data_IF_950700784924
#
_entry.id   IF_950700784924
#
_cell.length_a   1.000
_cell.length_b   1.000
_cell.length_c   1.000
_cell.angle_alpha   90.00
_cell.angle_beta   90.00
_cell.angle_gamma   90.00
#
_symmetry.space_group_name_H-M   'P 1'
#
loop_
_entity.id
_entity.type
_entity.pdbx_description
1 polymer ?
#
# COMPACT_ATOMS: atom_id res chain seq x y z
N UNK A 1 -34.05 8.93 2.78
CA UNK A 1 -32.46 9.14 2.72
C UNK A 1 -32.27 7.92 3.71
N UNK A 2 -31.30 6.96 3.36
CA UNK A 2 -30.56 5.54 4.50
C UNK A 2 -29.54 6.57 4.94
N UNK A 3 -29.63 6.20 6.26
CA UNK A 3 -28.50 6.28 7.84
C UNK A 3 -27.25 6.42 7.02
N UNK A 4 -26.50 6.91 7.70
CA UNK A 4 -25.01 6.96 7.03
C UNK A 4 -24.56 5.51 7.83
N UNK A 5 -23.19 4.87 7.46
CA UNK A 5 -22.56 3.20 7.27
C UNK A 5 -22.18 4.17 9.13
N UNK A 6 -22.47 3.03 10.01
CA UNK A 6 -21.69 3.46 11.23
C UNK A 6 -20.34 2.67 11.09
N UNK A 7 -19.61 3.84 11.36
CA UNK A 7 -17.98 3.27 10.86
C UNK A 7 -16.91 3.45 12.71
N UNK A 8 -17.94 3.14 13.33
CA UNK A 8 -17.24 2.84 14.76
C UNK A 8 -15.73 1.44 14.52
N UNK A 9 -15.11 1.75 15.34
CA UNK A 9 -13.94 0.99 15.71
C UNK A 9 -13.60 0.89 17.52
N UNK A 10 -13.02 -0.05 17.87
CA UNK A 10 -12.43 -0.09 19.01
C UNK A 10 -10.90 1.06 18.89
N UNK A 11 -10.67 1.38 20.17
CA UNK A 11 -9.46 2.05 19.69
C UNK A 11 -8.54 0.72 19.71
N UNK A 12 -8.43 -0.14 20.17
CA UNK A 12 -7.00 -1.31 19.76
C UNK A 12 -7.21 -2.27 19.79
N UNK A 13 -6.53 -3.25 19.16
CA UNK A 13 -6.94 -4.50 18.37
C UNK A 13 -5.62 -5.08 19.38
N UNK A 14 -6.31 -6.76 19.31
CA UNK A 14 -5.00 -7.57 20.30
C UNK A 14 -4.28 -8.19 19.38
N UNK A 15 -3.08 -8.81 20.13
CA UNK A 15 -1.89 -8.45 18.77
C UNK A 15 -1.56 -10.09 18.77
N UNK A 16 -0.44 -10.19 17.65
CA UNK A 16 -0.69 -11.54 17.71
C UNK A 16 1.04 -12.12 17.56
N UNK A 17 1.02 -13.04 16.60
CA UNK A 17 2.75 -13.47 16.28
C UNK A 17 3.34 -13.31 15.35
N UNK A 18 1.99 -12.22 14.33
CA UNK A 18 2.70 -11.89 13.41
C UNK A 18 2.16 -10.37 13.30
N UNK A 19 1.66 -9.81 14.38
CA UNK A 19 1.88 -8.01 15.00
C UNK A 19 3.16 -7.37 13.85
N UNK A 20 4.35 -8.00 13.45
CA UNK A 20 5.27 -6.84 13.19
C UNK A 20 5.44 -7.77 11.47
N UNK A 21 4.43 -8.11 11.00
CA UNK A 21 4.55 -9.07 9.75
C UNK A 21 3.87 -7.94 8.48
N UNK A 22 4.60 -7.80 7.50
CA UNK A 22 4.41 -7.18 6.39
C UNK A 22 4.61 -7.62 5.03
N UNK A 23 3.80 -6.98 3.54
CA UNK A 23 3.85 -7.86 2.60
C UNK A 23 4.74 -8.01 1.86
N UNK A 24 5.67 -9.52 2.27
CA UNK A 24 6.68 -10.08 1.55
C UNK A 24 5.88 -11.21 0.55
N UNK A 25 5.30 -10.61 -0.27
CA UNK A 25 4.24 -11.86 -1.32
C UNK A 25 3.74 -12.96 -0.45
N UNK A 26 3.63 -13.09 0.82
CA UNK A 26 2.94 -13.89 1.29
C UNK A 26 1.39 -13.40 1.54
N UNK A 27 1.53 -12.21 2.06
CA UNK A 27 0.22 -11.85 2.62
C UNK A 27 -0.69 -11.21 1.46
N UNK A 28 -1.63 -10.68 1.98
CA UNK A 28 -2.38 -10.33 0.95
C UNK A 28 -3.45 -8.99 2.30
N UNK A 29 -3.90 -7.75 1.49
CA UNK A 29 -5.06 -7.21 2.11
C UNK A 29 -5.96 -7.70 1.88
N UNK A 30 -7.10 -7.97 3.35
CA UNK A 30 -8.24 -8.46 3.02
C UNK A 30 -9.49 -7.58 2.57
N UNK A 31 -10.32 -7.79 1.58
CA UNK A 31 -11.28 -6.76 0.98
C UNK A 31 -12.75 -7.33 1.47
N UNK A 32 -13.31 -6.57 2.21
CA UNK A 32 -14.88 -6.80 2.70
C UNK A 32 -15.50 -5.52 2.30
N UNK A 33 -17.48 -5.61 2.43
CA UNK A 33 -17.91 -4.55 2.03
C UNK A 33 -19.38 -4.89 3.91
N UNK A 34 -19.52 -3.82 4.17
CA UNK A 34 -20.75 -3.57 4.69
C UNK A 34 -21.64 -2.85 3.88
N UNK A 35 -21.73 -2.50 2.81
CA UNK A 35 -22.40 -2.09 2.00
C UNK A 35 -23.10 -3.34 1.40
N UNK A 36 -24.34 -3.30 0.24
CA UNK A 36 -25.04 -3.83 -0.45
C UNK A 36 -24.20 -4.26 -1.36
N UNK A 37 -22.83 -4.71 -1.85
CA UNK A 37 -22.74 -5.22 -3.26
C UNK A 37 -23.17 -6.72 -3.53
N UNK A 38 -23.57 -7.11 -4.37
CA UNK A 38 -23.80 -8.24 -4.67
C UNK A 38 -22.07 -8.98 -5.33
N UNK A 39 -21.97 -10.29 -5.68
CA UNK A 39 -20.82 -11.12 -5.82
C UNK A 39 -19.76 -10.46 -7.33
N UNK A 40 -20.70 -9.99 -8.49
CA UNK A 40 -20.23 -9.58 -9.51
C UNK A 40 -19.75 -8.11 -9.30
N UNK A 41 -20.19 -7.13 -8.69
CA UNK A 41 -19.55 -5.63 -7.69
C UNK A 41 -18.29 -5.93 -6.86
N UNK A 42 -18.52 -7.08 -6.00
CA UNK A 42 -17.31 -7.50 -5.23
C UNK A 42 -16.05 -8.22 -5.92
N UNK A 43 -16.37 -8.79 -6.84
CA UNK A 43 -15.26 -9.02 -8.20
C UNK A 43 -14.65 -8.09 -8.56
N UNK A 44 -15.85 -7.39 -9.07
CA UNK A 44 -15.41 -6.19 -9.73
C UNK A 44 -14.13 -4.79 -8.85
N UNK A 45 -15.02 -5.49 -7.67
CA UNK A 45 -14.15 -4.44 -6.59
C UNK A 45 -12.19 -4.85 -6.61
N UNK A 46 -12.65 -6.38 -6.18
CA UNK A 46 -11.17 -7.09 -6.30
C UNK A 46 -10.32 -6.68 -7.40
N UNK A 47 -11.52 -6.87 -8.43
CA UNK A 47 -10.02 -6.77 -9.67
C UNK A 47 -9.50 -5.09 -9.81
N UNK A 48 -10.81 -4.11 -9.61
CA UNK A 48 -9.80 -2.61 -9.99
C UNK A 48 -9.04 -2.45 -8.59
N UNK A 49 -9.06 -2.83 -7.34
CA UNK A 49 -8.46 -2.80 -6.46
C UNK A 49 -6.42 -3.26 -6.89
N UNK A 50 -6.59 -4.41 -7.36
CA UNK A 50 -5.61 -5.15 -7.94
C UNK A 50 -4.53 -4.94 -9.29
N UNK A 51 -5.61 -4.17 -9.93
CA UNK A 51 -5.24 -3.45 -11.16
C UNK A 51 -4.73 -1.80 -11.37
N UNK A 52 -4.78 -1.41 -10.03
CA UNK A 52 -4.09 -0.38 -9.50
C UNK A 52 -2.30 -0.19 -9.63
N UNK A 53 -1.50 0.97 -10.20
CA UNK A 53 -0.55 1.08 -9.87
C UNK A 53 0.17 0.86 -8.24
N UNK A 54 1.13 0.44 -8.26
CA UNK A 54 1.79 -0.40 -7.28
C UNK A 54 1.08 -1.38 -6.18
N UNK A 55 -0.01 -2.13 -6.87
CA UNK A 55 -1.05 -3.11 -6.43
C UNK A 55 -0.53 -4.28 -6.40
N UNK A 56 0.14 -5.15 -7.57
CA UNK A 56 0.90 -6.22 -7.84
C UNK A 56 -0.22 -7.37 -7.17
N UNK A 57 -1.49 -7.24 -7.38
CA UNK A 57 -2.78 -7.87 -6.76
C UNK A 57 -2.24 -8.54 -5.41
N UNK A 58 -1.76 -7.37 -4.67
CA UNK A 58 -1.76 -7.22 -2.93
C UNK A 58 -3.23 -7.64 -2.58
N UNK A 59 -3.88 -7.21 -2.67
CA UNK A 59 -5.67 -7.63 -2.10
C UNK A 59 -6.06 -9.27 -2.45
N UNK A 60 -7.15 -9.36 -1.42
CA UNK A 60 -8.21 -10.29 -1.99
C UNK A 60 -9.21 -10.12 -1.56
N UNK A 61 -10.48 -10.81 -1.90
CA UNK A 61 -11.81 -10.80 -1.21
C UNK A 61 -11.62 -11.59 -0.01
N UNK A 62 -11.88 -11.95 1.31
CA UNK A 62 -12.23 -12.48 2.78
C UNK A 62 -12.81 -13.82 2.15
N UNK A 63 -12.64 -15.03 2.91
CA UNK A 63 -13.69 -15.87 3.28
C UNK A 63 -14.96 -15.55 3.36
N UNK A 64 -15.47 -14.54 3.70
CA UNK A 64 -16.62 -13.98 4.10
C UNK A 64 -15.96 -12.89 3.84
N UNK A 65 -16.59 -12.16 2.53
CA UNK A 65 -16.25 -10.38 2.43
C UNK A 65 -17.48 -9.37 2.86
N UNK A 66 -18.68 -10.09 2.86
CA UNK A 66 -19.93 -9.49 2.77
C UNK A 66 -20.85 -9.16 4.37
N UNK A 67 -20.81 -8.38 4.73
CA UNK A 67 -21.89 -7.87 5.90
C UNK A 67 -22.41 -6.41 5.83
N UNK A 68 -23.48 -6.63 5.12
CA UNK A 68 -24.44 -5.79 4.43
C UNK A 68 -25.20 -4.85 5.61
N UNK A 69 -25.35 -4.08 5.59
CA UNK A 69 -25.66 -3.02 6.90
C UNK A 69 -25.36 -3.11 8.13
N UNK A 70 -24.25 -4.01 8.35
CA UNK A 70 -23.32 -4.00 9.93
C UNK A 70 -22.77 -2.73 10.14
N UNK A 71 -22.55 -2.52 11.89
CA UNK A 71 -21.57 -1.67 11.20
C UNK A 71 -19.83 -2.24 11.47
N UNK A 72 -18.88 -1.15 11.21
CA UNK A 72 -17.38 -1.64 10.64
C UNK A 72 -17.12 -2.43 11.42
N UNK A 73 -17.30 -2.23 13.19
CA UNK A 73 -16.73 -3.14 14.06
C UNK A 73 -17.23 -4.92 13.70
N UNK A 74 -17.93 -5.38 12.97
CA UNK A 74 -18.13 -6.48 12.77
C UNK A 74 -17.34 -6.79 11.63
N UNK A 75 -16.72 -6.14 11.24
CA UNK A 75 -15.73 -6.33 10.14
C UNK A 75 -14.50 -6.55 10.81
N UNK A 76 -14.14 -5.54 11.53
CA UNK A 76 -13.09 -5.97 12.30
C UNK A 76 -12.93 -7.23 13.32
N UNK A 77 -14.08 -7.54 14.15
CA UNK A 77 -14.24 -8.42 14.85
C UNK A 77 -14.19 -9.83 14.33
N UNK A 78 -14.44 -9.68 12.99
CA UNK A 78 -14.18 -11.24 11.82
C UNK A 78 -13.20 -10.99 11.73
N UNK A 79 -11.66 -9.88 10.97
CA UNK A 79 -10.84 -9.71 10.36
C UNK A 79 -9.57 -10.20 11.39
N UNK A 80 -10.08 -9.68 12.98
CA UNK A 80 -8.86 -10.64 14.26
C UNK A 80 -9.03 -11.87 14.17
N UNK A 81 -10.18 -12.73 13.84
CA UNK A 81 -10.10 -13.64 14.15
C UNK A 81 -9.67 -14.46 12.77
N UNK A 82 -10.31 -13.69 11.70
CA UNK A 82 -9.61 -14.89 10.34
C UNK A 82 -8.10 -14.97 9.60
N UNK A 83 -7.85 -13.21 9.99
CA UNK A 83 -6.34 -13.29 10.13
C UNK A 83 -5.26 -13.90 10.93
N UNK A 84 -5.95 -14.77 11.99
CA UNK A 84 -4.61 -15.96 12.56
C UNK A 84 -5.15 -16.95 12.19
N UNK A 85 -6.49 -17.86 11.51
CA UNK A 85 -6.24 -18.59 11.11
C UNK A 85 -6.47 -19.14 9.66
N UNK A 86 -6.08 -17.80 8.67
CA UNK A 86 -5.07 -17.86 7.38
C UNK A 86 -3.92 -16.62 7.15
N UNK A 87 -2.69 -17.51 7.57
CA UNK A 87 -1.16 -17.43 7.14
C UNK A 87 -1.44 -16.59 5.87
N UNK A 88 -2.38 -16.25 5.03
CA UNK A 88 -2.65 -15.47 4.16
C UNK A 88 -3.20 -14.09 4.46
N UNK A 89 -3.66 -13.45 5.06
CA UNK A 89 -4.51 -12.43 5.19
C UNK A 89 -3.52 -11.70 6.32
N UNK A 90 -3.33 -10.01 5.47
CA UNK A 90 -2.53 -9.15 6.18
C UNK A 90 -3.14 -9.39 7.65
N UNK A 91 -2.13 -8.89 8.62
CA UNK A 91 -2.77 -8.99 10.18
C UNK A 91 -2.81 -7.61 10.55
N UNK A 92 -2.73 -6.64 9.83
CA UNK A 92 -2.72 -4.87 10.65
C UNK A 92 -3.63 -4.13 8.99
N UNK A 93 -4.14 -4.63 8.67
CA UNK A 93 -4.24 -3.56 7.43
C UNK A 93 -5.37 -4.54 6.45
N UNK A 94 -6.78 -3.53 6.42
CA UNK A 94 -8.29 -4.31 5.32
C UNK A 94 -8.60 -3.11 4.61
N UNK A 95 -9.16 -3.37 4.02
CA UNK A 95 -10.28 -2.58 2.84
C UNK A 95 -11.42 -2.97 3.15
N UNK A 96 -12.33 -1.82 3.23
CA UNK A 96 -13.96 -1.98 3.29
C UNK A 96 -14.88 -0.81 2.63
N UNK A 97 -15.47 -1.75 1.14
CA UNK A 97 -16.44 -0.71 0.66
C UNK A 97 -17.55 -0.50 1.20
N UNK A 98 -17.67 0.61 1.95
CA UNK A 98 -18.64 0.79 3.38
C UNK A 98 -20.27 1.51 2.55
N UNK A 99 -20.00 2.23 1.61
CA UNK A 99 -21.36 2.14 0.15
C UNK A 99 -20.93 1.50 -0.86
N UNK A 100 -22.09 1.91 -1.53
CA UNK A 100 -22.73 0.85 -3.00
C UNK A 100 -21.47 1.77 -4.05
N UNK A 101 -21.69 3.00 -3.78
CA UNK A 101 -21.34 4.14 -4.38
C UNK A 101 -19.20 4.54 -4.13
N UNK A 102 -19.03 3.34 -3.94
CA UNK A 102 -17.73 3.75 -3.47
C UNK A 102 -16.83 4.12 -4.26
N UNK A 103 -16.87 4.43 -5.82
CA UNK A 103 -15.92 5.30 -6.73
C UNK A 103 -16.17 6.20 -6.41
N UNK A 104 -17.30 7.07 -6.34
CA UNK A 104 -17.30 8.19 -5.46
C UNK A 104 -17.26 8.94 -4.15
N UNK A 105 -17.67 7.76 -2.86
CA UNK A 105 -17.42 8.13 -1.70
C UNK A 105 -15.95 7.48 -1.24
N UNK A 106 -15.10 6.63 -2.15
CA UNK A 106 -14.24 6.27 -1.72
C UNK A 106 -14.19 5.04 -0.77
N UNK A 107 -13.40 3.68 -0.73
CA UNK A 107 -13.10 3.05 0.35
C UNK A 107 -12.53 3.45 1.89
N UNK A 108 -13.27 2.41 2.72
CA UNK A 108 -12.55 2.75 3.89
C UNK A 108 -11.25 2.03 4.81
N UNK A 109 -10.43 2.51 4.35
CA UNK A 109 -9.21 1.39 4.94
C UNK A 109 -8.99 1.53 6.00
N UNK A 110 -8.69 0.27 7.01
CA UNK A 110 -8.27 0.20 8.69
C UNK A 110 -7.19 -0.63 8.67
N UNK A 111 -6.46 0.30 9.45
CA UNK A 111 -5.00 -0.06 10.11
C UNK A 111 -5.07 -0.56 11.68
N UNK A 112 -4.48 -1.42 12.11
CA UNK A 112 -4.65 -2.02 13.17
C UNK A 112 -3.46 -1.43 14.56
N UNK A 113 -2.35 -0.71 13.90
CA UNK A 113 -1.64 -0.28 14.66
C UNK A 113 -0.86 0.91 14.00
N UNK A 114 -1.53 1.61 14.13
CA UNK A 114 -1.15 3.24 13.73
C UNK A 114 -0.45 4.34 14.36
N UNK A 115 0.31 3.31 15.63
CA UNK A 115 1.04 4.23 16.76
C UNK A 115 2.52 4.00 16.32
N UNK A 116 3.42 5.19 16.25
CA UNK A 116 4.55 5.11 16.07
C UNK A 116 5.28 4.96 18.08
N UNK A 117 4.30 4.93 18.57
CA UNK A 117 4.27 4.82 20.52
C UNK A 117 3.89 3.24 20.46
N UNK A 118 4.95 2.96 21.79
CA UNK A 118 4.35 1.52 22.20
C UNK A 118 3.09 1.07 22.20
N UNK A 119 2.07 1.29 21.94
CA UNK A 119 0.40 1.94 21.67
C UNK A 119 -0.58 1.30 20.56
N UNK A 120 -0.03 0.21 20.37
CA UNK A 120 -0.60 -0.41 19.06
C UNK A 120 -2.29 0.31 18.92
N UNK A 121 -2.43 1.11 18.31
CA UNK A 121 -3.44 2.21 17.78
C UNK A 121 -4.67 1.67 16.90
N UNK A 122 -5.74 1.69 16.69
CA UNK A 122 -6.43 0.99 15.63
C UNK A 122 -7.24 2.32 15.54
N UNK A 123 -7.19 2.93 13.94
CA UNK A 123 -7.72 3.61 12.96
C UNK A 123 -8.03 3.46 11.61
N UNK A 124 -9.31 4.28 11.18
CA UNK A 124 -9.30 4.07 9.74
C UNK A 124 -9.21 5.75 9.09
N UNK A 125 -9.23 5.81 7.64
CA UNK A 125 -9.01 6.32 6.79
C UNK A 125 -9.52 6.05 5.57
N UNK A 126 -9.77 6.97 4.37
CA UNK A 126 -11.04 6.93 3.12
C UNK A 126 -9.74 7.21 2.31
N UNK A 127 -9.60 6.53 1.24
CA UNK A 127 -8.93 6.91 0.25
C UNK A 127 -10.16 6.15 -1.27
N UNK A 128 -8.92 6.44 -2.43
CA UNK A 128 -9.62 6.02 -3.78
C UNK A 128 -9.33 4.72 -4.12
N UNK A 129 -10.28 3.63 -4.67
CA UNK A 129 -10.15 2.44 -5.29
C UNK A 129 -8.91 1.94 -5.81
N UNK A 130 -8.17 2.70 -6.22
CA UNK A 130 -6.84 2.23 -7.43
C UNK A 130 -5.51 2.47 -5.88
N UNK A 131 -6.10 4.11 -5.06
CA UNK A 131 -4.80 4.17 -3.96
C UNK A 131 -5.13 3.10 -2.52
N UNK A 132 -5.99 2.25 -2.59
CA UNK A 132 -6.39 1.37 -1.34
C UNK A 132 -5.90 0.32 -0.87
N UNK A 133 -4.81 -0.40 -2.28
CA UNK A 133 -3.71 -1.31 -2.04
C UNK A 133 -2.52 -0.22 -1.82
N UNK A 134 -2.28 0.61 -2.24
CA UNK A 134 -1.17 1.05 -2.60
C UNK A 134 -0.61 2.01 -1.07
N UNK A 135 -1.73 2.19 -0.69
CA UNK A 135 -1.18 2.32 0.69
C UNK A 135 -0.72 1.53 1.45
N UNK A 136 -1.48 0.61 1.28
CA UNK A 136 -0.69 -0.54 2.41
C UNK A 136 0.45 -1.28 1.64
N UNK A 137 0.93 -0.89 1.03
CA UNK A 137 2.16 -1.51 0.63
C UNK A 137 2.88 -0.29 1.29
N UNK A 138 2.70 0.92 1.31
CA UNK A 138 3.51 2.17 1.24
C UNK A 138 3.80 2.08 3.59
N UNK A 139 2.38 2.25 3.62
CA UNK A 139 2.66 1.73 4.92
C UNK A 139 3.58 0.55 5.63
N UNK A 140 3.88 -0.85 4.85
CA UNK A 140 4.33 -1.81 5.66
C UNK A 140 5.80 -1.39 5.08
N UNK A 141 5.93 -0.83 4.16
CA UNK A 141 7.51 -0.28 3.55
C UNK A 141 7.93 0.80 4.63
N UNK A 142 7.14 1.32 5.32
CA UNK A 142 7.31 2.77 6.21
C UNK A 142 8.03 4.09 4.85
N UNK A 143 7.21 4.26 3.73
CA UNK A 143 7.31 4.91 2.31
C UNK A 143 6.71 6.20 3.06
N UNK A 144 5.73 6.16 3.67
CA UNK A 144 4.75 6.85 4.09
C UNK A 144 3.94 6.58 5.68
N UNK A 145 3.56 7.63 6.23
CA UNK A 145 2.68 7.35 7.51
C UNK A 145 1.52 7.47 7.83
N UNK A 146 0.84 7.07 8.63
CA UNK A 146 -0.52 6.67 8.97
C UNK A 146 -1.32 8.46 8.56
N UNK A 147 -0.79 9.29 9.34
CA UNK A 147 -1.17 10.86 9.00
C UNK A 147 -0.96 11.34 7.68
N UNK A 148 -0.32 10.94 6.56
CA UNK A 148 -0.19 11.53 5.41
C UNK A 148 -1.57 11.23 4.91
N UNK A 149 -1.61 9.80 5.46
CA UNK A 149 -2.86 9.35 4.50
C UNK A 149 -4.93 10.20 5.28
N UNK A 150 -4.27 10.67 6.52
CA UNK A 150 -5.58 11.34 7.17
C UNK A 150 -5.29 12.83 6.33
N UNK A 151 -4.89 13.47 5.92
CA UNK A 151 -4.57 14.78 5.15
C UNK A 151 -4.83 14.64 3.99
N UNK A 152 -4.77 13.41 3.25
CA UNK A 152 -5.21 13.01 1.96
C UNK A 152 -6.96 12.84 2.41
N UNK A 153 -7.26 12.11 3.00
CA UNK A 153 -8.54 12.27 3.53
C UNK A 153 -9.11 13.64 3.55
N UNK A 154 -8.41 13.92 4.22
CA UNK A 154 -9.10 15.58 5.16
C UNK A 154 -9.32 16.54 3.49
N UNK A 155 -8.34 16.30 2.47
CA UNK A 155 -8.18 17.49 1.54
C UNK A 155 -9.26 16.80 0.46
N UNK A 156 -9.32 15.51 0.68
CA UNK A 156 -10.04 15.17 -1.09
C UNK A 156 -11.93 14.61 -0.14
N UNK A 157 -12.25 14.29 0.64
CA UNK A 157 -13.20 14.03 1.50
C UNK A 157 -14.27 14.76 2.64
N UNK A 158 -13.47 15.70 2.55
CA UNK A 158 -13.57 16.70 3.78
C UNK A 158 -13.35 16.85 5.31
N UNK A 159 -13.60 17.55 6.29
CA UNK A 159 -13.24 17.01 7.35
C UNK A 159 -13.99 15.99 7.99
N UNK A 160 -14.03 15.22 9.14
CA UNK A 160 -14.41 14.26 9.79
C UNK A 160 -16.15 14.44 10.62
N UNK A 161 -16.93 13.95 10.19
CA UNK A 161 -18.22 14.53 10.73
C UNK A 161 -17.90 14.30 12.16
N UNK A 162 -18.34 15.79 13.03
CA UNK A 162 -18.61 15.99 14.52
C UNK A 162 -18.75 15.08 15.47
N UNK A 163 -19.78 14.38 14.59
CA UNK A 163 -20.69 13.45 15.76
C UNK A 163 -20.07 11.98 15.07
N UNK A 164 -18.90 11.82 14.82
CA UNK A 164 -18.09 10.63 15.03
C UNK A 164 -17.35 10.71 16.65
N UNK A 165 -16.63 10.34 17.48
CA UNK A 165 -16.20 10.28 18.49
C UNK A 165 -14.62 10.57 17.84
N UNK A 166 -14.20 11.78 17.68
CA UNK A 166 -12.75 12.30 17.90
C UNK A 166 -11.92 11.99 18.39
N UNK A 167 -10.98 10.96 18.32
CA UNK A 167 -9.78 10.72 19.23
C UNK A 167 -9.15 11.51 19.61
N UNK A 168 -8.81 11.80 21.25
CA UNK A 168 -8.41 12.95 21.87
C UNK A 168 -7.09 13.00 21.08
N UNK A 169 -6.53 14.36 21.20
CA UNK A 169 -5.41 14.50 20.13
C UNK A 169 -3.95 14.02 21.01
N UNK A 170 -3.15 13.33 20.08
CA UNK A 170 -2.28 12.58 20.70
C UNK A 170 -1.22 13.32 22.08
N UNK A 171 -0.75 13.10 23.27
CA UNK A 171 -0.29 14.11 24.17
C UNK A 171 0.80 14.64 23.18
N UNK A 172 1.08 15.72 23.62
CA UNK A 172 2.16 16.59 23.31
C UNK A 172 3.76 15.91 23.27
N UNK A 173 4.02 15.11 22.58
CA UNK A 173 5.31 14.59 22.40
C UNK A 173 6.56 15.27 23.09
N UNK A 174 7.17 14.58 24.05
CA UNK A 174 7.86 14.95 24.75
C UNK A 174 9.27 15.71 24.21
N UNK A 175 9.80 16.72 24.16
CA UNK A 175 10.42 17.52 22.85
C UNK A 175 11.81 16.26 23.17
N UNK A 176 11.97 16.21 21.28
CA UNK A 176 13.13 15.22 20.80
C UNK A 176 14.78 15.77 21.19
N UNK A 177 15.30 14.98 21.58
CA UNK A 177 17.01 15.34 21.75
C UNK A 177 17.25 15.74 19.89
N UNK A 178 17.74 16.89 19.63
CA UNK A 178 17.73 17.12 18.57
C UNK A 178 18.72 16.92 17.43
N UNK A 179 18.20 15.16 16.85
CA UNK A 179 18.45 14.79 15.54
C UNK A 179 19.12 15.93 14.42
N UNK A 180 20.42 16.15 14.42
CA UNK A 180 20.72 16.21 13.09
C UNK A 180 21.30 15.58 12.06
N UNK A 181 20.06 15.16 11.71
CA UNK A 181 19.86 14.71 9.72
C UNK A 181 21.18 14.99 9.09
N UNK A 182 22.03 14.26 8.77
CA UNK A 182 22.93 14.99 7.28
C UNK A 182 22.47 13.94 6.22
N UNK A 183 21.90 14.87 5.43
CA UNK A 183 21.88 14.22 4.13
C UNK A 183 23.21 13.96 3.29
N UNK A 184 23.37 12.69 3.30
CA UNK A 184 24.57 11.85 2.91
C UNK A 184 24.49 11.86 1.15
N UNK A 185 24.42 12.60 -0.01
CA UNK A 185 24.48 12.26 -1.07
C UNK A 185 25.60 11.17 -1.58
N UNK A 186 25.01 9.85 -0.74
CA UNK A 186 26.27 8.65 -1.77
C UNK A 186 26.02 8.40 -3.52
N UNK A 187 26.63 9.13 -4.38
CA UNK A 187 26.60 8.91 -5.52
C UNK A 187 27.24 7.16 -5.99
N UNK A 188 27.07 6.33 -5.86
CA UNK A 188 28.08 5.15 -5.99
C UNK A 188 28.15 4.91 -7.81
N UNK A 189 28.87 6.10 -8.41
CA UNK A 189 29.73 5.92 -8.98
C UNK A 189 30.88 4.96 -9.23
N UNK A 190 30.69 3.79 -9.29
CA UNK A 190 31.55 2.89 -10.14
C UNK A 190 32.29 2.87 -11.11
N UNK A 191 33.14 3.25 -11.42
CA UNK A 191 33.60 2.94 -12.82
C UNK A 191 35.53 4.02 -13.14
N UNK A 192 36.39 3.53 -12.81
CA UNK A 192 37.51 4.01 -12.60
C UNK A 192 38.24 4.00 -14.47
N UNK A 193 38.29 5.14 -14.91
CA UNK A 193 38.99 5.22 -16.16
C UNK A 193 40.51 6.63 -16.13
N UNK A 194 41.44 5.50 -16.08
CA UNK A 194 43.20 6.03 -16.27
C UNK A 194 43.30 6.46 -16.97
N UNK A 195 43.22 7.66 -17.38
CA UNK A 195 43.32 8.90 -18.57
C UNK A 195 45.08 9.15 -18.88
N UNK A 196 45.59 8.47 -19.42
CA UNK A 196 46.79 8.40 -19.73
C UNK A 196 47.30 10.03 -20.80
N UNK A 197 48.28 10.77 -20.25
CA UNK A 197 48.54 12.12 -21.24
C UNK A 197 48.96 11.84 -22.58
N UNK A 198 48.45 12.66 -23.55
CA UNK A 198 49.40 13.08 -24.48
C UNK A 198 50.48 11.69 -25.53
N UNK A 199 49.79 11.91 -26.37
CA UNK A 199 50.67 11.79 -28.01
C UNK A 199 51.92 12.55 -27.97
N UNK A 200 52.68 12.25 -29.00
CA UNK A 200 52.65 11.64 -30.27
C UNK A 200 53.99 10.53 -31.13
N UNK A 201 53.50 9.92 -32.23
CA UNK A 201 54.52 10.03 -33.23
C UNK A 201 54.19 8.75 -33.79
N UNK A 202 53.70 9.19 -35.59
CA UNK A 202 54.39 8.24 -36.79
C UNK A 202 53.79 7.15 -37.47
N UNK A 203 53.91 6.95 -38.35
CA UNK A 203 53.64 6.15 -39.53
C UNK A 203 51.89 5.59 -39.47
N UNK A 204 51.53 5.38 -40.62
CA UNK A 204 51.80 5.01 -42.42
C UNK A 204 52.04 3.43 -42.67
N UNK A 205 51.60 2.64 -43.19
CA UNK A 205 50.23 2.83 -43.73
C UNK A 205 49.14 1.19 -43.48
N UNK A 206 48.70 0.93 -44.37
CA UNK A 206 48.07 0.87 -45.67
C UNK A 206 46.91 0.03 -46.00
N UNK A 207 46.43 0.50 -47.13
CA UNK A 207 45.22 -0.42 -47.51
C UNK A 207 45.66 -1.29 -49.02
N UNK A 208 44.37 -2.12 -49.94
CA UNK A 208 43.61 -2.45 -49.90
C UNK A 208 42.61 -4.07 -49.64
N UNK A 209 41.48 -3.59 -50.10
CA UNK A 209 40.64 -5.26 -50.63
C UNK A 209 40.71 -6.50 -49.98
N UNK A 210 39.88 -7.13 -50.19
CA UNK A 210 38.63 -7.58 -51.19
C UNK A 210 37.39 -8.18 -50.61
N UNK A 211 36.57 -8.24 -52.08
CA UNK A 211 34.89 -8.28 -51.99
C UNK A 211 34.64 -10.32 -51.74
N UNK A 212 33.16 -9.76 -50.93
CA UNK A 212 32.90 -11.74 -51.49
C UNK A 212 32.09 -12.45 -50.58
N UNK A 213 30.34 -12.53 -49.37
CA UNK A 213 29.36 -12.74 -50.67
C UNK A 213 28.96 -14.21 -50.90
N UNK A 214 27.99 -13.96 -50.70
CA UNK A 214 27.31 -16.16 -50.96
C UNK A 214 27.82 -17.01 -49.27
N UNK A 215 27.13 -18.12 -49.90
CA UNK A 215 25.69 -18.60 -50.01
C UNK A 215 24.92 -19.46 -48.74
N UNK A 216 23.71 -19.88 -49.76
CA UNK A 216 22.32 -20.37 -48.63
C UNK A 216 22.39 -21.61 -49.36
N UNK A 217 22.03 -22.37 -48.32
CA UNK A 217 21.23 -24.00 -49.26
C UNK A 217 19.91 -24.20 -47.58
N UNK A 218 19.56 -24.40 -48.03
CA UNK A 218 17.74 -24.99 -46.99
C UNK A 218 18.13 -26.99 -47.23
N UNK A 219 17.24 -27.51 -46.08
CA UNK A 219 16.13 -28.13 -46.33
C UNK A 219 16.35 -28.49 -44.49
N UNK A 220 15.01 -28.54 -43.75
CA UNK A 220 13.98 -28.91 -43.96
C UNK A 220 14.06 -31.20 -43.26
#
# INVERSE_FOLDING_TARGET
MASPPDLSLPSTAPNTERHRATLNGRFKFAIYTIANLDQAALQALETAINAAEFADGSSKLAPQPSFPGRPLRHVFDYHVRVRDEDTSIHPLYFIVAADADYQTKGLVVVHLDTSEDERDRVDKARCDVDMAASWGVNLDLGNMHWEDLKEEEQLNYGPPDPSQPSQPPAAPAPPEPAVRWQYGWWSTVHNGIHMPLASPALSVDVIPFARSQQKQTRRS
#
